data_IF_769426347255
#
_entry.id   IF_769426347255
#
_cell.length_a   1.000
_cell.length_b   1.000
_cell.length_c   1.000
_cell.angle_alpha   90.00
_cell.angle_beta   90.00
_cell.angle_gamma   90.00
#
_symmetry.space_group_name_H-M   'P 1'
#
loop_
_entity.id
_entity.type
_entity.pdbx_description
1 polymer ?
#
# COMPACT_ATOMS: atom_id res chain seq x y z
N UNK A 1 -7.11 -43.38 -7.67
CA UNK A 1 -7.34 -41.98 -6.39
C UNK A 1 -5.74 -41.24 -6.92
N UNK A 2 -5.15 -41.22 -7.44
CA UNK A 2 -3.57 -41.02 -7.76
C UNK A 2 -3.62 -39.92 -8.31
N UNK A 3 -4.45 -39.72 -9.40
CA UNK A 3 -4.66 -38.04 -10.14
C UNK A 3 -4.95 -37.12 -9.61
N UNK A 4 -5.67 -36.88 -8.96
CA UNK A 4 -6.22 -36.25 -7.49
C UNK A 4 -5.34 -35.32 -7.12
N UNK A 5 -4.70 -36.42 -6.37
CA UNK A 5 -3.27 -35.77 -5.45
C UNK A 5 -2.61 -34.97 -6.33
N UNK A 6 -1.95 -35.24 -7.68
CA UNK A 6 -1.37 -34.47 -8.48
C UNK A 6 -1.50 -33.27 -9.00
N UNK A 7 -2.67 -32.91 -9.31
CA UNK A 7 -3.68 -31.68 -9.61
C UNK A 7 -3.57 -31.33 -8.33
N UNK A 8 -3.76 -31.57 -6.85
CA UNK A 8 -3.46 -30.54 -5.96
C UNK A 8 -2.29 -30.15 -5.06
N UNK A 9 -1.18 -30.66 -6.08
CA UNK A 9 0.28 -30.12 -6.20
C UNK A 9 0.58 -29.36 -7.10
N UNK A 10 -0.50 -29.14 -8.01
CA UNK A 10 0.18 -28.19 -9.39
C UNK A 10 -0.72 -26.91 -9.27
N UNK A 11 -2.00 -26.87 -8.25
CA UNK A 11 -2.89 -25.86 -8.11
C UNK A 11 -1.80 -25.12 -6.51
N UNK A 12 -1.51 -25.52 -6.03
CA UNK A 12 -0.78 -25.44 -4.21
C UNK A 12 0.57 -24.46 -4.86
N UNK A 13 1.29 -25.06 -6.17
CA UNK A 13 2.97 -24.57 -6.85
C UNK A 13 2.39 -22.98 -7.47
N UNK A 14 1.07 -22.93 -7.69
CA UNK A 14 1.06 -22.51 -9.36
C UNK A 14 0.24 -20.68 -7.74
N UNK A 15 0.20 -21.03 -6.36
CA UNK A 15 -0.28 -19.88 -5.72
C UNK A 15 0.69 -19.54 -4.85
N UNK A 16 1.78 -20.45 -4.38
CA UNK A 16 2.90 -20.22 -3.63
C UNK A 16 3.60 -18.79 -4.64
N UNK A 17 3.52 -18.74 -6.35
CA UNK A 17 4.68 -18.02 -6.77
C UNK A 17 3.77 -16.50 -6.99
N UNK A 18 2.93 -16.65 -6.56
CA UNK A 18 1.99 -15.45 -6.43
C UNK A 18 1.49 -14.55 -4.73
N UNK A 19 2.88 -15.25 -4.20
CA UNK A 19 3.76 -14.29 -2.62
C UNK A 19 4.33 -13.22 -3.17
N UNK A 20 3.50 -12.57 -4.19
CA UNK A 20 3.56 -11.04 -4.99
C UNK A 20 4.12 -10.58 -3.62
N UNK A 21 5.45 -9.99 -3.05
CA UNK A 21 5.85 -8.20 -2.36
C UNK A 21 5.62 -7.91 -3.27
N UNK A 22 4.73 -6.75 -3.03
CA UNK A 22 4.10 -5.36 -3.44
C UNK A 22 5.27 -5.10 -4.10
N UNK A 23 4.66 -4.27 -5.44
CA UNK A 23 5.55 -3.75 -6.12
C UNK A 23 6.36 -2.48 -5.42
N UNK A 24 5.52 -1.66 -4.49
CA UNK A 24 5.56 -0.56 -3.73
C UNK A 24 6.33 -0.79 -2.74
N UNK A 25 6.51 -1.99 -2.10
CA UNK A 25 7.37 -2.46 -0.89
C UNK A 25 8.61 -1.86 -1.41
N UNK A 26 9.39 -0.82 -0.64
CA UNK A 26 10.91 -0.32 -0.95
C UNK A 26 11.32 0.65 0.85
N UNK A 27 12.69 0.34 0.67
CA UNK A 27 12.88 1.21 1.68
C UNK A 27 12.44 2.79 2.13
N UNK A 28 11.89 3.08 3.37
CA UNK A 28 11.69 4.37 3.75
C UNK A 28 12.55 5.07 4.29
N UNK A 29 13.61 6.20 3.67
CA UNK A 29 14.47 6.78 4.58
C UNK A 29 13.40 8.08 4.78
N UNK A 30 13.61 8.34 6.71
CA UNK A 30 12.84 9.26 7.39
C UNK A 30 13.43 10.84 6.91
N UNK A 31 12.88 11.56 6.30
CA UNK A 31 12.67 12.91 5.80
C UNK A 31 11.92 14.03 6.72
N UNK A 32 11.81 14.96 5.67
CA UNK A 32 10.41 16.20 5.90
C UNK A 32 9.71 15.50 5.81
N UNK A 33 8.39 15.73 6.57
CA UNK A 33 7.24 15.30 6.84
C UNK A 33 6.32 16.11 5.51
N UNK A 34 5.24 14.84 4.89
CA UNK A 34 4.20 15.33 3.82
C UNK A 34 3.12 14.59 4.71
N UNK A 35 1.92 15.97 4.33
CA UNK A 35 0.91 15.32 3.94
C UNK A 35 -0.26 14.96 2.88
N UNK A 36 -0.31 13.47 2.63
CA UNK A 36 -1.56 13.27 1.14
C UNK A 36 -3.05 13.38 1.82
N UNK A 37 -4.14 14.22 1.25
CA UNK A 37 -5.45 14.32 1.79
C UNK A 37 -5.90 13.31 0.80
N UNK A 38 -7.04 12.67 1.41
CA UNK A 38 -8.05 11.78 0.55
C UNK A 38 -9.20 12.48 1.28
N UNK A 39 -10.39 11.92 0.64
CA UNK A 39 -11.49 12.57 0.51
C UNK A 39 -12.35 12.65 2.43
N UNK A 40 -12.29 11.87 3.27
CA UNK A 40 -12.39 11.54 3.83
C UNK A 40 -11.37 11.59 5.61
N UNK A 41 -9.73 10.97 5.27
CA UNK A 41 -8.92 11.31 5.78
C UNK A 41 -7.51 11.43 5.03
N UNK A 42 -6.95 12.00 6.30
CA UNK A 42 -5.29 12.60 5.75
C UNK A 42 -4.30 11.56 6.10
N UNK A 43 -3.37 11.05 5.75
CA UNK A 43 -1.93 10.27 5.74
C UNK A 43 -1.40 11.26 5.96
N UNK A 44 -0.32 10.60 6.88
CA UNK A 44 1.00 11.69 7.60
C UNK A 44 2.08 10.91 7.10
N UNK A 45 3.19 10.97 5.82
CA UNK A 45 4.02 10.69 5.51
C UNK A 45 5.41 10.92 5.90
N UNK A 46 6.36 10.20 6.40
CA UNK A 46 7.99 10.16 6.62
C UNK A 46 8.43 11.44 5.70
N UNK A 47 8.22 11.01 4.09
CA UNK A 47 8.78 11.63 3.09
C UNK A 47 8.18 11.68 2.10
N UNK A 48 8.11 12.30 0.73
CA UNK A 48 7.46 12.11 -0.25
C UNK A 48 7.25 10.89 -0.83
N UNK A 49 8.45 10.25 -0.73
CA UNK A 49 8.38 8.96 -1.07
C UNK A 49 7.85 7.81 -0.55
N UNK A 50 7.15 8.24 0.60
CA UNK A 50 6.29 7.21 1.68
C UNK A 50 5.04 7.49 1.37
N UNK A 51 4.35 8.73 0.80
CA UNK A 51 3.40 9.06 0.51
C UNK A 51 3.48 8.37 -1.22
N UNK A 52 4.33 8.50 -1.39
CA UNK A 52 4.36 7.75 -3.53
C UNK A 52 3.92 6.59 -2.60
N UNK A 53 4.65 5.65 -2.49
CA UNK A 53 4.51 3.90 -1.64
C UNK A 53 3.03 3.71 -1.28
N UNK A 54 2.98 4.73 -0.14
CA UNK A 54 0.81 4.35 -0.08
C UNK A 54 0.31 4.49 -0.99
N UNK A 55 0.46 5.24 -1.97
CA UNK A 55 -0.18 5.41 -3.01
C UNK A 55 -0.02 4.63 -3.86
N UNK A 56 1.16 4.16 -4.29
CA UNK A 56 0.91 2.36 -5.07
C UNK A 56 0.53 1.58 -4.55
N UNK A 57 0.71 1.41 -3.27
CA UNK A 57 -0.33 0.54 -2.29
C UNK A 57 -1.71 0.78 -2.87
N UNK A 58 -2.28 2.24 -2.25
CA UNK A 58 -3.98 2.29 -2.62
C UNK A 58 -4.20 1.76 -4.32
N UNK A 59 -3.30 2.25 -4.99
CA UNK A 59 -3.80 1.30 -6.67
C UNK A 59 -3.94 0.03 -6.94
N UNK A 60 -2.86 -0.83 -6.36
CA UNK A 60 -2.68 -2.01 -6.60
C UNK A 60 -3.89 -2.58 -5.61
N UNK A 61 -3.99 -2.28 -4.56
CA UNK A 61 -5.58 -2.69 -3.73
C UNK A 61 -6.48 -2.11 -4.75
N UNK A 62 -7.23 -1.19 -5.61
CA UNK A 62 -7.98 -0.31 -6.60
C UNK A 62 -8.81 0.15 -5.66
N UNK A 63 -8.08 0.94 -4.50
CA UNK A 63 -9.19 1.93 -3.46
C UNK A 63 -8.30 3.69 -4.17
N UNK A 64 -9.09 4.70 -3.36
CA UNK A 64 -9.19 5.94 -3.87
C UNK A 64 -7.86 5.93 -3.86
N UNK A 65 -7.03 6.80 -4.55
CA UNK A 65 -5.88 7.59 -4.33
C UNK A 65 -6.08 9.51 -3.77
N UNK A 66 -4.77 9.64 -2.94
CA UNK A 66 -4.82 10.74 -2.60
C UNK A 66 -5.19 11.80 -3.58
N UNK A 67 -6.27 12.95 -3.14
CA UNK A 67 -6.77 14.09 -4.08
C UNK A 67 -5.50 15.09 -4.07
N UNK A 68 -4.46 15.63 -3.05
CA UNK A 68 -3.64 16.05 -2.88
C UNK A 68 -2.50 16.03 -1.90
N UNK A 69 -1.37 16.30 -1.84
CA UNK A 69 -0.13 15.79 -1.76
C UNK A 69 0.39 17.61 -0.97
N UNK A 70 0.98 17.49 0.30
CA UNK A 70 1.68 18.57 0.48
C UNK A 70 2.81 18.58 1.57
N UNK A 71 3.53 19.43 1.33
CA UNK A 71 4.77 19.52 2.33
C UNK A 71 4.41 19.60 4.10
N UNK A 72 4.87 19.63 5.20
CA UNK A 72 4.10 19.58 6.41
C UNK A 72 3.30 18.33 6.85
N UNK A 73 3.34 18.66 8.08
CA UNK A 73 2.52 17.98 8.92
C UNK A 73 0.76 18.21 8.69
N UNK A 74 0.02 16.77 8.81
CA UNK A 74 -1.65 16.93 8.50
C UNK A 74 -2.21 18.28 9.37
N UNK A 75 -2.83 19.10 9.02
CA UNK A 75 -3.95 19.85 9.69
C UNK A 75 -4.58 18.99 10.75
N UNK A 76 -4.92 19.26 11.80
CA UNK A 76 -6.14 18.68 12.66
C UNK A 76 -7.08 18.76 11.95
N UNK A 77 -8.00 18.09 12.51
CA UNK A 77 -9.90 18.05 11.88
C UNK A 77 -10.12 16.54 10.86
N UNK A 78 -9.31 16.32 10.27
CA UNK A 78 -9.28 14.60 9.71
C UNK A 78 -8.80 13.71 10.24
N UNK A 79 -9.63 13.04 10.23
CA UNK A 79 -9.01 11.37 11.26
C UNK A 79 -7.70 10.79 10.12
N UNK A 80 -6.39 10.38 10.60
CA UNK A 80 -5.80 9.66 9.75
C UNK A 80 -6.08 8.21 9.16
N UNK A 81 -5.77 8.51 7.92
CA UNK A 81 -6.42 7.24 6.94
C UNK A 81 -5.46 6.08 7.37
N UNK A 82 -6.41 4.72 7.40
CA UNK A 82 -5.93 3.60 8.02
C UNK A 82 -4.79 3.30 6.81
N UNK A 83 -3.61 2.61 7.29
CA UNK A 83 -2.39 2.20 6.35
C UNK A 83 -3.19 0.84 6.05
N UNK A 84 -2.57 0.66 4.26
CA UNK A 84 -2.64 -0.34 4.03
C UNK A 84 -1.64 -1.64 4.50
N UNK A 85 -1.93 -2.40 4.95
CA UNK A 85 -1.16 -3.60 5.18
C UNK A 85 -0.92 -4.70 4.62
#
# INVERSE_FOLDING_TARGET
MKVLSLLFFLIMNIFDTTSEKSVCEGFIKPGSPFCAFAASCNFQGLSLLHVGQEQCKLTELGKPLFLKIKAGRCPRGKPRCRKTR
#
